data_IF_922869309013
#
_entry.id   IF_922869309013
#
_cell.length_a   1.000
_cell.length_b   1.000
_cell.length_c   1.000
_cell.angle_alpha   90.00
_cell.angle_beta   90.00
_cell.angle_gamma   90.00
#
_symmetry.space_group_name_H-M   'P 1'
#
loop_
_entity.id
_entity.type
_entity.pdbx_description
1 polymer ?
#
# COMPACT_ATOMS: atom_id res chain seq x y z
N UNK A 1 1.84 2.95 -11.81
CA UNK A 1 3.04 4.02 -11.27
C UNK A 1 3.40 4.62 -12.50
N UNK A 2 3.60 6.02 -11.97
CA UNK A 2 4.36 7.22 -13.04
C UNK A 2 5.52 7.82 -11.89
N UNK A 3 6.66 7.78 -12.68
CA UNK A 3 7.44 8.82 -12.53
C UNK A 3 7.67 10.65 -12.59
N UNK A 4 7.77 11.24 -11.25
CA UNK A 4 7.29 12.38 -11.92
C UNK A 4 8.33 13.70 -10.77
N UNK A 5 8.46 14.56 -11.22
CA UNK A 5 8.84 15.89 -10.21
C UNK A 5 7.83 16.34 -8.85
N UNK A 6 8.33 16.16 -7.87
CA UNK A 6 7.25 16.49 -6.90
C UNK A 6 7.35 18.52 -6.48
N UNK A 7 8.90 18.76 -6.51
CA UNK A 7 8.44 20.02 -6.67
C UNK A 7 7.62 21.47 -7.75
N UNK A 8 7.35 20.28 -8.68
CA UNK A 8 5.83 20.69 -9.75
C UNK A 8 4.86 20.24 -9.09
N UNK A 9 4.45 19.74 -8.33
CA UNK A 9 3.59 19.24 -7.35
C UNK A 9 3.21 20.11 -5.88
N UNK A 10 2.03 19.34 -5.29
CA UNK A 10 1.66 19.84 -4.04
C UNK A 10 1.99 19.07 -3.17
N UNK A 11 3.07 17.90 -3.67
CA UNK A 11 4.11 16.66 -2.45
C UNK A 11 5.02 17.53 -1.81
N UNK A 12 5.14 17.36 -1.30
CA UNK A 12 6.82 17.44 -0.37
C UNK A 12 7.64 17.38 -1.29
N UNK A 13 8.51 18.05 -1.49
CA UNK A 13 9.99 18.29 -2.24
C UNK A 13 10.42 16.84 -1.93
N UNK A 14 10.87 16.71 -0.78
CA UNK A 14 11.82 15.53 0.63
C UNK A 14 11.16 14.10 0.11
N UNK A 15 9.42 13.92 -0.07
CA UNK A 15 8.64 12.57 0.11
C UNK A 15 9.61 11.46 -1.04
N UNK A 16 9.45 10.21 -1.07
CA UNK A 16 10.92 9.41 -2.25
C UNK A 16 9.40 9.09 -2.88
N UNK A 17 7.83 8.73 -2.63
CA UNK A 17 6.89 8.52 -3.15
C UNK A 17 5.10 9.03 -2.70
N UNK A 18 4.24 8.82 -3.35
CA UNK A 18 2.85 9.29 -2.37
C UNK A 18 2.01 8.07 -3.12
N UNK A 19 1.19 7.49 -2.68
CA UNK A 19 -0.07 6.77 -3.14
C UNK A 19 -1.38 7.12 -3.50
N UNK A 20 -1.83 7.75 -4.23
CA UNK A 20 -3.34 7.77 -4.61
C UNK A 20 -4.27 6.73 -4.48
N UNK A 21 -5.17 6.77 -3.91
CA UNK A 21 -5.95 5.58 -3.38
C UNK A 21 -7.64 6.31 -3.69
N UNK A 22 -8.34 5.88 -4.87
CA UNK A 22 -9.94 6.40 -4.91
C UNK A 22 -11.03 6.01 -3.82
N UNK A 23 -11.52 6.66 -3.91
CA UNK A 23 -12.71 6.82 -2.42
C UNK A 23 -13.67 5.62 -2.91
N UNK A 24 -14.36 5.25 -3.85
CA UNK A 24 -14.89 4.26 -4.51
C UNK A 24 -14.60 2.47 -4.73
N UNK A 25 -14.70 1.83 -3.82
CA UNK A 25 -14.47 -0.01 -3.62
C UNK A 25 -15.26 -0.33 -4.66
N UNK A 26 -16.00 -0.02 -5.39
CA UNK A 26 -16.31 -0.72 -6.56
C UNK A 26 -15.99 0.03 -8.12
N UNK A 27 -15.47 0.78 -8.08
CA UNK A 27 -14.08 1.19 -8.96
C UNK A 27 -13.40 0.15 -9.81
N UNK A 28 -13.28 0.82 -10.74
CA UNK A 28 -11.82 -0.54 -11.20
C UNK A 28 -10.45 0.09 -10.96
N UNK A 29 -9.91 -0.99 -10.40
CA UNK A 29 -8.99 -0.81 -8.96
C UNK A 29 -7.78 -0.24 -10.22
N UNK A 30 -7.23 -0.50 -11.80
CA UNK A 30 -6.68 -0.06 -12.62
C UNK A 30 -6.18 1.82 -12.64
N UNK A 31 -7.51 2.20 -12.18
CA UNK A 31 -7.82 3.93 -12.10
C UNK A 31 -7.76 3.95 -10.84
N UNK A 32 -8.24 3.54 -9.90
CA UNK A 32 -8.07 4.02 -8.63
C UNK A 32 -7.23 3.91 -7.82
N UNK A 33 -5.98 2.89 -8.07
CA UNK A 33 -4.66 3.00 -7.30
C UNK A 33 -3.26 3.46 -8.42
N UNK A 34 -2.81 4.81 -7.81
CA UNK A 34 -1.31 5.29 -8.77
C UNK A 34 -0.68 5.41 -7.47
N UNK A 35 0.60 4.66 -8.02
CA UNK A 35 1.48 5.19 -7.17
C UNK A 35 2.41 6.59 -7.85
N UNK A 36 3.06 7.25 -7.54
CA UNK A 36 3.40 8.45 -7.64
C UNK A 36 5.01 8.30 -7.18
N UNK A 37 6.23 8.39 -7.98
CA UNK A 37 7.57 8.17 -7.65
C UNK A 37 8.51 9.82 -7.66
N UNK A 38 9.01 10.22 -6.77
CA UNK A 38 9.55 11.55 -7.01
C UNK A 38 11.02 11.46 -7.83
N UNK A 39 11.57 11.99 -9.11
CA UNK A 39 12.60 11.65 -9.44
C UNK A 39 12.87 12.23 -8.89
N UNK A 40 13.57 13.31 -8.15
CA UNK A 40 14.42 14.10 -7.47
C UNK A 40 14.93 13.10 -6.10
N UNK A 41 14.08 12.13 -5.25
CA UNK A 41 14.49 11.39 -4.49
C UNK A 41 15.20 9.85 -5.12
N UNK A 42 16.42 10.16 -5.55
CA UNK A 42 17.37 9.62 -6.28
C UNK A 42 17.38 8.02 -6.26
N UNK A 43 17.21 7.43 -5.01
CA UNK A 43 17.55 6.02 -4.39
C UNK A 43 15.84 5.50 -4.64
N UNK A 44 14.60 5.93 -4.19
CA UNK A 44 13.28 5.71 -4.99
C UNK A 44 13.39 6.04 -6.16
N UNK A 45 13.36 6.43 -7.36
CA UNK A 45 13.58 6.85 -8.72
C UNK A 45 14.49 5.54 -9.20
N UNK A 46 15.43 5.40 -8.64
CA UNK A 46 16.74 4.61 -8.94
C UNK A 46 15.97 3.02 -8.49
N UNK A 47 15.27 3.02 -7.45
CA UNK A 47 14.89 1.51 -7.09
C UNK A 47 14.08 0.79 -8.38
N UNK A 48 12.89 1.73 -8.73
CA UNK A 48 11.89 1.32 -9.43
C UNK A 48 12.32 1.34 -10.63
N UNK A 49 13.51 2.14 -11.54
CA UNK A 49 13.85 2.08 -12.89
C UNK A 49 15.17 0.91 -12.83
N UNK A 50 15.31 0.31 -12.07
CA UNK A 50 15.86 -1.57 -11.60
C UNK A 50 15.23 -2.06 -11.77
N UNK A 51 13.94 -2.44 -11.24
CA UNK A 51 13.17 -2.60 -11.02
C UNK A 51 12.79 -4.68 -11.68
N UNK A 52 13.36 -4.24 -12.49
CA UNK A 52 13.26 -6.20 -13.38
C UNK A 52 14.37 -6.79 -13.58
N UNK A 53 15.40 -5.98 -12.83
CA UNK A 53 16.74 -6.77 -12.39
C UNK A 53 17.32 -5.80 -11.20
N UNK A 54 16.55 -5.55 -9.62
CA UNK A 54 17.56 -5.01 -9.23
C UNK A 54 18.32 -5.19 -8.14
N UNK A 55 19.21 -4.62 -7.53
CA UNK A 55 20.54 -4.66 -6.91
C UNK A 55 20.24 -4.90 -5.65
N UNK A 56 20.92 -5.24 -4.67
CA UNK A 56 20.68 -5.54 -3.34
C UNK A 56 19.72 -4.04 -2.75
N UNK A 57 20.30 -2.84 -2.63
CA UNK A 57 19.97 -1.53 -2.67
C UNK A 57 18.52 -1.17 -2.93
N UNK A 58 18.47 -1.58 -4.25
CA UNK A 58 17.12 -1.48 -4.83
C UNK A 58 15.88 -2.44 -4.02
N UNK A 59 16.58 -3.48 -4.27
CA UNK A 59 15.69 -4.70 -3.27
C UNK A 59 15.09 -3.96 -1.46
N UNK A 60 16.05 -3.57 -0.87
CA UNK A 60 15.33 -2.37 0.27
C UNK A 60 14.88 -1.43 0.22
N UNK A 61 14.82 -0.72 -1.24
CA UNK A 61 13.82 0.20 -1.50
C UNK A 61 12.55 0.31 -1.86
N UNK A 62 12.39 -1.29 -2.89
CA UNK A 62 11.22 -1.48 -3.24
C UNK A 62 10.55 -2.19 -2.08
N UNK A 63 11.31 -3.17 -0.82
CA UNK A 63 10.77 -3.65 -0.12
C UNK A 63 10.18 -2.58 1.28
N UNK A 64 11.09 -1.38 1.15
CA UNK A 64 10.66 -0.34 2.12
C UNK A 64 8.79 0.61 1.45
N UNK A 65 9.03 0.78 0.04
CA UNK A 65 7.98 1.17 -0.74
C UNK A 65 6.87 0.07 -0.48
N UNK A 66 6.89 -1.08 -1.26
CA UNK A 66 5.51 -2.40 -0.81
C UNK A 66 5.50 -2.08 0.50
N UNK A 67 5.75 -2.35 1.74
CA UNK A 67 5.55 -2.12 3.05
C UNK A 67 4.85 -0.94 3.31
N UNK A 68 5.43 0.21 3.18
CA UNK A 68 4.25 1.64 3.05
C UNK A 68 3.11 0.96 1.62
N UNK A 69 3.32 0.95 1.10
CA UNK A 69 2.07 1.06 0.10
C UNK A 69 0.59 -0.04 0.64
N UNK A 70 1.34 -1.10 1.04
CA UNK A 70 0.51 -2.18 1.62
C UNK A 70 -0.12 -1.40 2.94
N UNK A 71 1.20 -1.00 4.13
CA UNK A 71 0.28 0.04 5.01
C UNK A 71 -1.02 0.87 4.63
N UNK A 72 -0.72 2.09 3.55
CA UNK A 72 -1.91 3.07 3.05
C UNK A 72 -3.29 2.18 2.89
N UNK A 73 -2.62 1.08 1.79
CA UNK A 73 -4.11 0.46 1.55
C UNK A 73 -4.67 -0.18 2.50
N UNK A 74 -4.55 -0.82 3.58
CA UNK A 74 -5.16 -1.37 4.41
C UNK A 74 -5.60 -0.66 5.18
N UNK A 75 -5.04 0.85 5.96
CA UNK A 75 -5.34 1.85 6.50
C UNK A 75 -6.79 2.43 5.88
N UNK A 76 -6.35 2.36 4.62
CA UNK A 76 -7.74 3.12 3.54
C UNK A 76 -8.85 2.52 3.60
N UNK A 77 -8.91 0.89 3.67
CA UNK A 77 -10.05 -0.28 3.39
C UNK A 77 -10.51 0.10 4.92
N UNK A 78 -9.96 -0.30 6.23
CA UNK A 78 -10.28 -0.46 7.05
C UNK A 78 -11.35 0.81 8.25
N UNK A 79 -10.91 1.89 7.44
CA UNK A 79 -11.94 3.28 7.65
C UNK A 79 -12.88 3.58 6.66
N UNK A 80 -13.60 2.31 5.61
CA UNK A 80 -14.15 2.24 5.04
C UNK A 80 -15.27 1.29 5.84
N UNK A 81 -16.77 1.90 5.63
CA UNK A 81 -17.49 1.17 6.48
C UNK A 81 -18.65 0.00 5.51
N UNK A 82 -18.01 -0.10 4.45
CA UNK A 82 -18.65 -0.88 3.59
C UNK A 82 -17.68 -2.23 3.38
N UNK A 83 -16.42 -2.00 3.78
CA UNK A 83 -15.29 -2.91 3.84
C UNK A 83 -15.42 -3.75 5.02
N UNK A 84 -16.23 -4.98 4.47
CA UNK A 84 -16.51 -5.82 5.85
C UNK A 84 -16.44 -7.36 5.01
N UNK A 85 -16.30 -8.51 6.12
CA UNK A 85 -16.08 -9.90 5.76
C UNK A 85 -17.34 -10.13 4.74
N UNK A 86 -17.14 -10.74 3.66
CA UNK A 86 -17.96 -11.21 2.79
C UNK A 86 -18.62 -10.53 1.89
N UNK A 87 -18.48 -9.28 1.91
CA UNK A 87 -19.01 -7.91 0.96
C UNK A 87 -18.41 -8.43 -0.32
N UNK A 88 -18.98 -8.63 -1.57
CA UNK A 88 -18.82 -9.62 -2.74
C UNK A 88 -18.32 -8.39 -3.87
N UNK A 89 -17.26 -7.62 -3.34
CA UNK A 89 -16.66 -6.69 -4.38
C UNK A 89 -16.62 -7.68 -6.05
N UNK A 90 -16.65 -6.76 -6.86
CA UNK A 90 -16.85 -7.37 -8.49
C UNK A 90 -14.97 -7.28 -8.73
N UNK A 91 -14.52 -8.62 -9.48
CA UNK A 91 -13.34 -9.01 -9.73
C UNK A 91 -12.88 -7.59 -10.40
N UNK A 92 -11.38 -7.48 -10.07
CA UNK A 92 -10.70 -5.95 -10.86
C UNK A 92 -10.87 -4.70 -10.14
N UNK A 93 -11.97 -4.11 -9.00
CA UNK A 93 -12.37 -3.18 -8.40
C UNK A 93 -11.24 -3.10 -7.54
N UNK A 94 -11.19 -2.13 -6.62
CA UNK A 94 -10.11 -1.28 -5.71
C UNK A 94 -10.81 -2.60 -4.32
N UNK A 95 -11.94 -2.64 -4.16
CA UNK A 95 -12.33 -3.16 -3.15
C UNK A 95 -11.92 -4.86 -3.07
N UNK A 96 -11.92 -5.14 -4.50
CA UNK A 96 -11.58 -6.82 -4.26
C UNK A 96 -10.27 -6.88 -4.35
N UNK A 97 -9.25 -5.66 -4.76
CA UNK A 97 -7.77 -5.33 -4.45
C UNK A 97 -7.67 -5.80 -2.85
N UNK A 98 -8.14 -4.81 -2.84
CA UNK A 98 -8.16 -4.81 -0.63
C UNK A 98 -8.59 -5.68 -0.18
N UNK A 99 -9.65 -6.77 -0.70
CA UNK A 99 -9.72 -7.74 0.00
C UNK A 99 -8.70 -8.80 0.21
N UNK A 100 -8.63 -8.48 -1.26
CA UNK A 100 -7.33 -9.82 -1.71
C UNK A 100 -5.87 -9.03 -1.03
N UNK A 101 -5.48 -8.29 -0.93
CA UNK A 101 -4.38 -7.73 0.32
C UNK A 101 -4.89 -7.88 1.60
N UNK A 102 -6.22 -7.69 2.05
CA UNK A 102 -6.16 -8.22 3.71
C UNK A 102 -6.07 -9.61 4.11
N UNK A 103 -7.09 -10.17 3.54
CA UNK A 103 -6.31 -11.86 3.73
C UNK A 103 -5.36 -12.22 3.47
N UNK A 104 -4.24 -11.76 2.64
CA UNK A 104 -3.10 -12.03 2.85
C UNK A 104 -2.43 -11.74 3.60
N UNK A 105 -2.78 -10.53 4.34
CA UNK A 105 -1.65 -10.22 5.51
C UNK A 105 -1.98 -10.49 6.70
N UNK A 106 -3.51 -10.54 6.93
CA UNK A 106 -4.01 -11.04 8.44
C UNK A 106 -4.67 -12.66 7.86
N UNK A 107 -4.51 -13.52 7.75
CA UNK A 107 -4.62 -14.90 7.47
C UNK A 107 -5.56 -15.29 8.46
N UNK A 108 -6.87 -15.74 8.39
CA UNK A 108 -7.75 -16.17 9.37
C UNK A 108 -8.37 -15.16 10.28
N UNK A 109 -8.01 -13.69 10.35
CA UNK A 109 -8.91 -12.79 11.04
C UNK A 109 -9.64 -12.29 10.44
N UNK A 110 -11.22 -11.23 11.22
CA UNK A 110 -12.18 -10.88 10.97
C UNK A 110 -11.72 -9.06 10.04
N UNK A 111 -12.26 -8.81 9.73
CA UNK A 111 -11.97 -7.53 9.13
C UNK A 111 -12.25 -6.05 10.47
N UNK A 112 -13.48 -6.41 10.90
CA UNK A 112 -13.73 -6.05 12.74
C UNK A 112 -13.06 -6.59 13.46
N UNK A 113 -11.98 -7.85 13.69
CA UNK A 113 -11.11 -7.80 14.40
C UNK A 113 -9.98 -6.84 14.50
N UNK A 114 -9.29 -6.65 12.93
CA UNK A 114 -8.35 -5.85 12.62
C UNK A 114 -8.93 -4.21 12.56
N UNK A 115 -9.79 -3.85 12.27
CA UNK A 115 -10.14 -2.62 12.83
C UNK A 115 -10.14 -2.31 14.70
N UNK A 116 -10.71 -3.16 15.04
CA UNK A 116 -11.17 -3.11 16.74
C UNK A 116 -9.56 -2.73 17.32
N UNK A 117 -8.09 -3.99 16.50
CA UNK A 117 -6.81 -3.82 16.65
C UNK A 117 -6.56 -2.42 16.53
N UNK A 118 -6.72 -1.58 15.79
CA UNK A 118 -6.40 -0.31 14.91
C UNK A 118 -7.12 0.67 16.00
N UNK A 119 -8.11 0.43 16.66
CA UNK A 119 -8.73 1.46 16.98
C UNK A 119 -8.33 1.33 18.72
N UNK A 120 -7.92 0.76 18.81
CA UNK A 120 -7.88 0.21 20.33
C UNK A 120 -5.89 0.40 20.45
N UNK A 121 -5.50 -0.30 19.67
CA UNK A 121 -3.68 -0.98 19.71
C UNK A 121 -3.23 -0.63 18.73
N UNK A 122 -3.11 0.76 18.14
CA UNK A 122 -2.66 1.28 17.09
C UNK A 122 -1.59 0.86 16.70
N UNK A 123 -0.52 0.63 17.81
CA UNK A 123 0.91 0.63 17.34
C UNK A 123 0.97 -1.09 17.35
N UNK A 124 0.67 -1.86 17.94
CA UNK A 124 0.25 -2.96 17.77
C UNK A 124 -0.28 -3.66 16.61
N UNK A 125 -1.14 -3.01 16.26
CA UNK A 125 -1.22 -2.65 14.20
C UNK A 125 -0.29 -2.57 13.30
N UNK A 126 0.02 -1.47 13.62
CA UNK A 126 1.32 -1.19 12.92
C UNK A 126 2.71 -2.46 13.13
N UNK A 127 2.85 -2.91 13.96
CA UNK A 127 3.90 -3.90 14.28
C UNK A 127 3.38 -5.28 13.75
N UNK A 128 2.20 -5.26 13.61
CA UNK A 128 1.78 -6.51 12.80
C UNK A 128 1.55 -6.66 11.53
N UNK A 129 1.71 -5.58 10.91
CA UNK A 129 1.48 -5.37 9.65
C UNK A 129 2.79 -5.39 8.81
N UNK A 130 3.76 -4.73 9.80
CA UNK A 130 4.77 -4.21 9.61
C UNK A 130 5.48 -5.62 9.48
N UNK A 131 5.22 -7.00 10.15
CA UNK A 131 5.29 -8.23 9.99
C UNK A 131 4.84 -8.81 9.11
N UNK A 132 3.63 -8.95 8.81
CA UNK A 132 3.03 -9.22 7.86
C UNK A 132 3.23 -9.38 6.43
N UNK A 133 3.72 -7.97 6.03
CA UNK A 133 4.94 -7.57 4.76
C UNK A 133 5.79 -7.73 4.93
N UNK A 134 6.59 -8.10 5.80
CA UNK A 134 7.72 -9.04 5.23
C UNK A 134 9.02 -7.68 5.06
N UNK A 135 9.05 -7.08 5.52
CA UNK A 135 9.83 -5.58 5.09
C UNK A 135 11.33 -6.31 5.01
N UNK A 136 12.21 -6.21 4.30
CA UNK A 136 13.91 -6.92 4.34
C UNK A 136 13.89 -7.98 3.81
N UNK A 137 12.36 -8.91 3.83
CA UNK A 137 12.77 -10.24 3.34
C UNK A 137 12.51 -10.34 2.18
N UNK A 138 13.51 -11.71 1.03
CA UNK A 138 12.88 -11.10 -0.27
C UNK A 138 11.70 -11.98 -0.89
N UNK A 139 11.49 -11.29 -1.80
CA UNK A 139 10.29 -10.78 -2.35
C UNK A 139 10.48 -12.19 -3.69
#
# INVERSE_FOLDING_TARGET
MAVIDFAKTSFPDGAGWHLQIGDNLDAAAMGALLLLVNERNKPAATAFQNASAPRQVDRLVLSAVYGDVARVMIEHALRKDDFVDGHPFPEETLGATLMALFHRLFPGSSINDVRLRLEHSPALFTSDLQAAVKIFEDF
#
